data_IF_702695064415
#
_entry.id   IF_702695064415
#
_cell.length_a   1.000
_cell.length_b   1.000
_cell.length_c   1.000
_cell.angle_alpha   90.00
_cell.angle_beta   90.00
_cell.angle_gamma   90.00
#
_symmetry.space_group_name_H-M   'P 1'
#
loop_
_entity.id
_entity.type
_entity.pdbx_description
1 polymer ?
#
# COMPACT_ATOMS: atom_id res chain seq x y z
N UNK A 1 1.48 -46.85 -63.99
CA UNK A 1 2.56 -48.19 -63.55
C UNK A 1 2.50 -48.39 -62.14
N UNK A 2 1.43 -49.10 -61.53
CA UNK A 2 1.63 -50.36 -61.36
C UNK A 2 2.86 -50.77 -59.81
N UNK A 3 2.54 -50.85 -58.43
CA UNK A 3 2.61 -52.34 -58.12
C UNK A 3 2.57 -51.62 -56.49
N UNK A 4 2.15 -51.46 -55.66
CA UNK A 4 1.25 -53.05 -54.96
C UNK A 4 2.20 -53.39 -53.90
N UNK A 5 1.60 -53.61 -52.59
CA UNK A 5 0.87 -54.74 -51.73
C UNK A 5 1.59 -55.01 -50.49
N UNK A 6 0.62 -55.55 -49.51
CA UNK A 6 0.40 -56.23 -48.30
C UNK A 6 1.16 -55.76 -46.98
N UNK A 7 0.29 -55.55 -46.19
CA UNK A 7 -0.05 -56.38 -45.23
C UNK A 7 0.63 -57.07 -44.26
N UNK A 8 0.58 -57.02 -42.78
CA UNK A 8 1.10 -58.11 -42.04
C UNK A 8 0.53 -57.35 -40.81
N UNK A 9 -1.01 -58.32 -40.16
CA UNK A 9 -1.53 -57.88 -39.14
C UNK A 9 -0.54 -58.56 -38.10
N UNK A 10 0.06 -57.37 -36.39
CA UNK A 10 0.59 -58.34 -35.39
C UNK A 10 -0.34 -57.37 -34.51
N UNK A 11 -1.30 -58.30 -33.83
CA UNK A 11 -2.15 -58.14 -32.66
C UNK A 11 -0.97 -57.99 -31.41
N UNK A 12 -0.89 -57.14 -30.50
CA UNK A 12 -0.09 -57.39 -29.61
C UNK A 12 -1.13 -57.52 -28.32
N UNK A 13 -0.58 -58.41 -27.48
CA UNK A 13 -0.90 -59.10 -26.08
C UNK A 13 -0.76 -57.82 -24.87
N UNK A 14 -2.58 -57.79 -24.75
CA UNK A 14 -3.20 -56.90 -23.50
C UNK A 14 -2.11 -57.34 -22.55
N UNK A 15 -1.19 -57.06 -21.85
CA UNK A 15 -0.67 -56.97 -20.17
C UNK A 15 -1.83 -56.73 -19.79
N UNK A 16 -2.39 -56.99 -18.66
CA UNK A 16 -2.72 -56.40 -17.29
C UNK A 16 -2.00 -55.63 -16.38
N UNK A 17 -2.23 -54.40 -16.52
CA UNK A 17 -1.32 -54.26 -15.29
C UNK A 17 -2.02 -53.25 -14.30
N UNK A 18 -1.74 -54.01 -12.86
CA UNK A 18 -2.34 -53.72 -11.65
C UNK A 18 -2.77 -51.92 -11.48
N UNK A 19 -3.63 -51.57 -10.42
CA UNK A 19 -4.35 -50.57 -10.44
C UNK A 19 -2.72 -50.07 -9.73
N UNK A 20 -2.75 -48.64 -10.23
CA UNK A 20 -2.07 -47.78 -9.43
C UNK A 20 -3.16 -46.91 -8.84
N UNK A 21 -3.76 -47.09 -7.72
CA UNK A 21 -4.16 -45.97 -6.83
C UNK A 21 -3.44 -44.24 -7.06
N UNK A 22 -4.10 -43.51 -7.22
CA UNK A 22 -3.20 -42.55 -7.31
C UNK A 22 -3.13 -42.26 -5.79
N UNK A 23 -2.06 -41.75 -5.59
CA UNK A 23 -0.95 -41.39 -4.00
C UNK A 23 -1.89 -40.04 -3.78
N UNK A 24 -2.58 -40.07 -2.65
CA UNK A 24 -3.45 -38.82 -2.38
C UNK A 24 -2.00 -38.04 -1.91
N UNK A 25 -2.38 -36.73 -2.51
CA UNK A 25 -1.51 -35.72 -2.51
C UNK A 25 -1.95 -35.51 -1.03
N UNK A 26 -0.56 -34.78 -0.26
CA UNK A 26 -0.77 -34.11 1.06
C UNK A 26 -1.33 -33.15 1.12
N UNK A 27 -2.19 -32.93 2.07
CA UNK A 27 -3.54 -31.08 2.26
C UNK A 27 -1.87 -30.55 2.83
N UNK A 28 -2.32 -29.19 1.50
CA UNK A 28 -1.25 -28.64 1.60
C UNK A 28 -1.59 -27.95 2.99
N UNK A 29 -0.92 -27.95 4.31
CA UNK A 29 -0.73 -27.07 5.41
C UNK A 29 -1.63 -26.03 4.97
N UNK A 30 -2.80 -25.71 5.66
CA UNK A 30 -3.13 -23.91 5.17
C UNK A 30 -2.14 -22.79 6.08
N UNK A 31 -1.28 -21.86 5.03
CA UNK A 31 -0.64 -21.18 5.47
C UNK A 31 -1.14 -19.91 6.53
N UNK A 32 -0.50 -20.29 7.85
CA UNK A 32 -1.05 -19.26 8.69
C UNK A 32 -0.85 -17.86 8.07
N UNK A 33 -2.15 -17.12 8.35
CA UNK A 33 -1.86 -16.13 8.13
C UNK A 33 -0.52 -14.83 8.47
N UNK A 34 0.52 -13.96 7.96
CA UNK A 34 1.59 -13.49 9.37
C UNK A 34 0.52 -13.00 9.87
N UNK A 35 0.94 -12.35 11.12
CA UNK A 35 0.56 -11.40 11.91
C UNK A 35 1.25 -10.40 11.84
N UNK A 36 0.24 -9.58 11.77
CA UNK A 36 0.52 -7.38 11.74
C UNK A 36 0.08 -6.66 12.60
N UNK A 37 -0.55 -7.68 13.62
CA UNK A 37 -0.75 -6.75 14.28
C UNK A 37 -0.14 -5.65 15.26
N UNK A 38 1.41 -5.80 15.20
CA UNK A 38 2.14 -4.50 15.54
C UNK A 38 2.45 -3.51 14.92
N UNK A 39 2.24 -3.48 13.78
CA UNK A 39 2.20 -2.09 12.81
C UNK A 39 1.05 -1.50 13.56
N UNK A 40 -0.44 -2.19 13.61
CA UNK A 40 -1.47 -1.08 14.71
C UNK A 40 -0.99 -0.73 15.95
N UNK A 41 -0.64 -1.73 16.80
CA UNK A 41 0.08 -1.25 17.95
C UNK A 41 1.14 -0.57 18.30
N UNK A 42 1.84 -0.37 17.73
CA UNK A 42 3.14 0.10 17.61
C UNK A 42 3.53 1.06 16.96
N UNK A 43 3.06 1.34 16.03
CA UNK A 43 3.27 2.75 15.43
C UNK A 43 2.23 4.37 15.79
N UNK A 44 3.03 5.40 15.71
CA UNK A 44 2.57 6.40 16.23
C UNK A 44 0.85 6.93 16.01
N UNK A 45 0.15 6.86 16.84
CA UNK A 45 -1.19 7.15 17.24
C UNK A 45 -1.61 9.18 17.38
N UNK A 46 -2.86 9.49 16.68
CA UNK A 46 -3.37 10.61 16.62
C UNK A 46 -2.99 10.99 18.21
N UNK A 47 -2.66 12.13 17.90
CA UNK A 47 -2.51 12.92 19.55
C UNK A 47 -4.19 13.50 19.92
N UNK A 48 -4.51 13.43 21.40
CA UNK A 48 -6.00 13.54 21.90
C UNK A 48 -6.75 15.26 21.33
N UNK A 49 -5.56 15.66 20.56
CA UNK A 49 -5.47 17.50 20.39
C UNK A 49 -5.50 18.15 19.36
N UNK A 50 -5.23 16.91 18.24
CA UNK A 50 -5.85 17.01 16.77
C UNK A 50 -7.15 17.31 16.26
N UNK A 51 -7.27 17.92 15.31
CA UNK A 51 -8.44 18.59 15.04
C UNK A 51 -9.29 17.10 13.90
N UNK A 52 -8.34 16.65 12.60
CA UNK A 52 -9.01 15.62 12.69
C UNK A 52 -7.76 14.42 12.31
N UNK A 53 -8.49 13.33 12.77
CA UNK A 53 -7.52 12.05 13.12
C UNK A 53 -7.55 11.08 11.84
N UNK A 54 -6.88 11.06 10.92
CA UNK A 54 -7.46 9.80 9.61
C UNK A 54 -7.09 8.41 9.80
N UNK A 55 -7.83 7.57 9.68
CA UNK A 55 -7.21 6.25 9.66
C UNK A 55 -6.53 5.61 8.65
N UNK A 56 -5.11 5.04 8.57
CA UNK A 56 -4.72 4.43 7.03
C UNK A 56 -4.64 2.87 7.30
N UNK A 57 -5.08 2.30 6.54
CA UNK A 57 -5.12 0.94 6.19
C UNK A 57 -4.18 0.27 5.74
N UNK A 58 -3.09 -0.08 6.14
CA UNK A 58 -1.74 0.03 5.33
C UNK A 58 -1.95 -1.56 5.05
N UNK A 59 -1.20 -2.32 3.80
CA UNK A 59 -0.99 -3.22 3.18
C UNK A 59 0.46 -3.62 2.81
N UNK A 60 1.22 -4.27 3.35
CA UNK A 60 2.71 -4.88 3.42
C UNK A 60 3.12 -5.63 2.62
N UNK A 61 3.66 -5.93 1.45
CA UNK A 61 4.12 -7.37 0.87
C UNK A 61 4.73 -8.30 1.75
N UNK A 62 4.27 -9.30 2.13
CA UNK A 62 5.36 -10.44 2.98
C UNK A 62 5.63 -11.37 2.27
N UNK A 63 6.98 -11.55 2.43
CA UNK A 63 7.76 -12.71 1.66
C UNK A 63 8.47 -13.96 3.14
N UNK A 64 8.72 -15.10 2.24
CA UNK A 64 9.04 -16.03 3.50
C UNK A 64 10.27 -15.60 3.97
N UNK A 65 11.32 -14.36 3.63
CA UNK A 65 11.66 -13.75 4.57
C UNK A 65 11.49 -12.85 5.97
N UNK A 66 9.38 -12.71 5.48
CA UNK A 66 8.90 -11.92 6.80
C UNK A 66 8.75 -10.35 5.61
N UNK A 67 7.91 -9.46 6.28
CA UNK A 67 7.80 -8.26 5.96
C UNK A 67 8.30 -7.43 4.85
N UNK A 68 8.14 -6.87 3.88
CA UNK A 68 9.51 -6.03 3.19
C UNK A 68 9.67 -4.64 3.99
N UNK A 69 9.25 -3.79 4.66
CA UNK A 69 9.73 -3.45 5.55
C UNK A 69 9.15 -3.29 7.12
N UNK A 70 9.72 -2.98 8.17
CA UNK A 70 9.22 -3.17 8.99
C UNK A 70 8.37 -2.29 9.85
N UNK A 71 7.98 -2.35 11.59
CA UNK A 71 7.32 -1.56 11.64
C UNK A 71 8.03 0.00 12.33
N UNK A 72 8.89 -0.45 12.79
CA UNK A 72 9.96 0.91 12.53
C UNK A 72 10.24 1.79 11.67
N UNK A 73 10.19 1.57 10.25
CA UNK A 73 9.99 1.77 8.93
C UNK A 73 8.99 2.93 8.62
N UNK A 74 7.92 1.58 8.97
CA UNK A 74 6.21 2.51 9.29
C UNK A 74 6.44 4.16 9.73
N UNK A 75 6.44 3.70 11.41
CA UNK A 75 6.76 4.32 12.20
C UNK A 75 7.23 5.72 11.90
N UNK A 76 8.66 5.85 11.30
CA UNK A 76 9.33 6.98 10.67
C UNK A 76 8.92 7.72 9.27
N UNK A 77 7.78 6.96 8.26
CA UNK A 77 6.69 7.54 7.62
C UNK A 77 5.95 8.24 8.42
N UNK A 78 4.84 7.68 9.35
CA UNK A 78 4.16 8.16 10.18
C UNK A 78 4.47 9.45 10.98
N UNK A 79 5.58 9.48 11.41
CA UNK A 79 5.85 10.71 12.17
C UNK A 79 6.43 11.95 11.41
N UNK A 80 7.11 11.56 10.13
CA UNK A 80 7.26 12.58 9.22
C UNK A 80 5.48 12.92 8.70
N UNK A 81 4.64 12.30 8.58
CA UNK A 81 3.39 12.71 8.12
C UNK A 81 2.46 13.29 9.16
N UNK A 82 3.09 12.81 10.15
CA UNK A 82 1.74 13.76 11.09
C UNK A 82 2.96 15.11 11.68
N UNK A 83 4.16 15.40 11.31
CA UNK A 83 4.73 16.80 11.70
C UNK A 83 4.12 17.45 10.45
N UNK A 84 4.43 17.14 9.34
CA UNK A 84 4.15 18.45 8.36
C UNK A 84 2.57 18.36 7.78
N UNK A 85 1.56 17.44 8.58
CA UNK A 85 0.14 17.34 8.10
C UNK A 85 -0.40 18.37 9.68
N UNK A 86 0.36 18.13 10.55
CA UNK A 86 0.06 19.54 11.51
C UNK A 86 -0.36 20.62 11.32
N UNK A 87 0.17 21.60 10.15
CA UNK A 87 0.10 22.60 9.33
C UNK A 87 -1.43 23.17 9.02
N UNK A 88 -2.46 21.44 9.03
CA UNK A 88 -3.95 21.71 8.44
C UNK A 88 -4.82 21.43 9.33
N UNK A 89 -3.88 20.97 10.60
CA UNK A 89 -4.88 20.42 12.11
C UNK A 89 -5.25 18.47 11.31
N UNK A 90 -4.27 18.07 10.52
CA UNK A 90 -4.64 16.60 10.49
C UNK A 90 -3.32 15.78 11.09
N UNK A 91 -3.91 14.53 11.51
CA UNK A 91 -3.00 13.09 11.62
C UNK A 91 -3.13 12.33 11.07
N UNK A 92 -2.77 11.21 11.31
CA UNK A 92 -2.77 10.00 10.53
C UNK A 92 -2.32 8.96 12.04
N UNK A 93 -3.08 7.63 11.90
CA UNK A 93 -2.93 6.27 12.41
C UNK A 93 -3.00 4.96 11.72
N UNK A 94 -2.45 4.17 11.88
CA UNK A 94 -2.63 2.89 11.17
C UNK A 94 -4.09 2.37 12.28
N UNK A 95 -4.70 1.98 11.49
CA UNK A 95 -5.85 1.19 11.66
C UNK A 95 -5.91 0.30 11.63
N UNK A 96 -5.68 -0.55 10.69
CA UNK A 96 -5.65 -1.77 10.06
C UNK A 96 -4.49 -1.99 9.27
N UNK A 97 -4.08 -3.33 9.39
CA UNK A 97 -2.88 -4.20 8.70
C UNK A 97 -3.04 -5.34 7.79
N UNK A 98 -3.20 -5.36 6.48
CA UNK A 98 -3.16 -6.62 6.03
C UNK A 98 -1.58 -7.18 5.24
N UNK A 99 -1.51 -8.24 5.47
CA UNK A 99 -0.50 -8.89 4.22
C UNK A 99 -0.76 -8.67 3.20
N UNK A 100 -0.12 -8.68 1.71
CA UNK A 100 0.26 -8.80 0.95
C UNK A 100 1.01 -9.80 0.17
N UNK A 101 0.40 -10.65 -0.87
CA UNK A 101 1.15 -11.84 -1.26
C UNK A 101 3.16 -11.45 -1.90
N UNK A 102 3.51 -12.46 -1.69
CA UNK A 102 5.16 -12.50 -2.47
C UNK A 102 4.48 -11.74 -4.23
N UNK A 103 3.55 -12.65 -4.79
CA UNK A 103 3.62 -12.26 -5.85
C UNK A 103 3.25 -10.38 -6.56
N UNK A 104 2.98 -9.74 -5.11
CA UNK A 104 2.84 -8.17 -5.36
C UNK A 104 3.87 -7.48 -5.15
N UNK A 105 5.22 -8.27 -5.14
CA UNK A 105 7.12 -7.72 -4.60
C UNK A 105 7.29 -6.66 -5.29
N UNK A 106 6.83 -6.49 -6.52
CA UNK A 106 6.92 -6.02 -7.84
C UNK A 106 6.14 -5.60 -8.71
N UNK A 107 5.48 -4.16 -8.52
CA UNK A 107 4.63 -3.91 -9.49
C UNK A 107 5.31 -2.33 -10.43
N UNK A 108 5.29 -3.15 -12.02
CA UNK A 108 6.06 -3.03 -12.96
C UNK A 108 5.30 -1.64 -13.88
N UNK A 109 4.05 -1.73 -13.62
CA UNK A 109 2.87 -1.09 -14.88
C UNK A 109 1.77 -0.71 -14.05
N UNK A 110 1.14 -0.04 -15.05
CA UNK A 110 -0.52 0.65 -14.48
C UNK A 110 -1.43 -0.31 -14.24
N UNK A 111 -1.69 -1.41 -14.83
CA UNK A 111 -2.80 -2.16 -14.84
C UNK A 111 -2.37 -2.45 -12.99
N UNK A 112 -0.95 -3.18 -12.75
CA UNK A 112 -0.54 -4.01 -11.30
C UNK A 112 -1.02 -2.99 -10.53
N UNK A 113 -0.66 -1.35 -10.80
CA UNK A 113 -1.41 -0.47 -9.68
C UNK A 113 -2.47 -0.40 -9.42
N UNK A 114 -3.49 -0.28 -10.29
CA UNK A 114 -4.57 -0.45 -10.63
C UNK A 114 -5.30 -1.46 -9.90
N UNK A 115 -4.67 -2.81 -10.28
CA UNK A 115 -5.67 -3.92 -9.48
C UNK A 115 -4.72 -4.24 -7.90
N UNK A 116 -3.46 -3.66 -7.69
CA UNK A 116 -3.20 -3.62 -6.58
C UNK A 116 -4.67 -2.60 -5.45
N UNK A 117 -5.30 -2.23 -5.62
CA UNK A 117 -6.03 -1.18 -5.14
C UNK A 117 -7.31 -1.60 -5.11
N UNK A 118 -7.70 -1.85 -6.42
CA UNK A 118 -9.11 -2.06 -6.85
C UNK A 118 -10.26 -3.26 -5.85
N UNK A 119 -9.96 -4.65 -5.59
CA UNK A 119 -10.36 -5.07 -4.78
C UNK A 119 -10.39 -4.67 -3.34
N UNK A 120 -9.28 -3.96 -2.69
CA UNK A 120 -9.11 -3.54 -1.24
C UNK A 120 -9.75 -2.43 -1.28
N UNK A 121 -9.75 -1.16 -1.57
CA UNK A 121 -10.49 -0.09 -1.53
C UNK A 121 -11.61 0.08 -0.99
N UNK A 122 -11.47 0.62 0.45
CA UNK A 122 -12.52 1.72 1.28
C UNK A 122 -12.57 2.56 1.26
N UNK A 123 -13.95 3.49 1.21
CA UNK A 123 -14.08 4.56 2.02
C UNK A 123 -13.99 4.71 3.42
N UNK A 124 -13.17 5.95 3.77
CA UNK A 124 -13.31 6.23 5.42
C UNK A 124 -11.73 6.37 5.88
N UNK A 125 -10.96 5.60 5.07
CA UNK A 125 -9.26 5.23 5.25
C UNK A 125 -8.55 5.54 4.11
N UNK A 126 -7.17 6.04 4.51
CA UNK A 126 -5.98 6.26 3.43
C UNK A 126 -5.43 4.67 3.48
N UNK A 127 -5.78 4.35 1.91
CA UNK A 127 -4.71 3.13 1.80
C UNK A 127 -3.51 3.46 1.48
N UNK A 128 -2.82 2.58 1.93
CA UNK A 128 -1.24 2.89 2.30
C UNK A 128 -0.62 1.42 1.32
N UNK A 129 -0.21 1.02 0.69
CA UNK A 129 0.35 0.12 0.22
C UNK A 129 1.92 -0.19 0.24
N UNK A 130 2.59 -1.14 0.54
CA UNK A 130 4.52 -0.86 0.83
C UNK A 130 4.48 -2.40 0.51
N UNK A 131 5.60 -2.07 -1.20
CA UNK A 131 6.19 -3.33 -2.11
C UNK A 131 7.54 -3.30 -1.70
N UNK A 132 8.29 -4.27 -2.46
CA UNK A 132 9.18 -4.57 -2.73
C UNK A 132 9.73 -3.70 -3.30
N UNK A 133 9.35 -3.37 -4.83
CA UNK A 133 9.72 -2.52 -6.11
C UNK A 133 8.57 -1.44 -6.57
N UNK A 134 8.63 -0.47 -7.12
CA UNK A 134 7.82 0.10 -7.49
C UNK A 134 8.33 0.76 -8.67
N UNK A 135 8.33 0.35 -10.20
CA UNK A 135 8.81 0.59 -11.84
C UNK A 135 8.15 2.09 -11.46
N UNK A 136 8.67 2.80 -12.37
CA UNK A 136 8.75 4.30 -12.88
C UNK A 136 7.34 3.52 -14.39
N UNK A 137 6.64 4.09 -14.43
CA UNK A 137 5.50 4.02 -15.49
C UNK A 137 5.76 4.48 -16.55
N UNK A 138 6.97 5.58 -16.64
CA UNK A 138 7.00 6.61 -18.03
C UNK A 138 8.40 7.26 -18.41
N UNK A 139 9.28 5.80 -17.73
CA UNK A 139 10.69 6.00 -17.70
C UNK A 139 10.89 4.38 -17.67
N UNK A 140 11.49 3.78 -18.67
CA UNK A 140 11.38 2.39 -18.67
C UNK A 140 12.82 1.74 -17.76
N UNK A 141 12.79 1.22 -17.05
CA UNK A 141 13.89 1.01 -16.08
C UNK A 141 14.28 1.54 -14.74
N UNK A 142 13.85 2.43 -14.83
CA UNK A 142 13.51 3.51 -13.76
C UNK A 142 12.68 2.50 -12.36
N UNK A 143 13.03 3.35 -11.13
CA UNK A 143 12.08 2.57 -10.02
C UNK A 143 12.20 4.27 -9.10
N UNK A 144 10.52 4.29 -9.05
CA UNK A 144 10.54 5.32 -7.95
C UNK A 144 10.24 4.80 -6.73
N UNK A 145 10.27 5.67 -5.92
CA UNK A 145 10.09 5.87 -4.42
C UNK A 145 8.35 5.45 -3.94
N UNK A 146 7.75 6.52 -3.91
CA UNK A 146 6.21 6.27 -4.16
C UNK A 146 5.51 6.93 -5.08
N UNK A 147 4.28 7.00 -5.03
CA UNK A 147 3.43 7.55 -5.69
C UNK A 147 1.88 7.70 -5.26
N UNK A 148 1.50 8.87 -5.10
CA UNK A 148 -0.34 8.85 -5.17
C UNK A 148 -1.05 8.06 -6.10
N UNK A 149 -1.25 7.10 -6.39
CA UNK A 149 -2.12 6.43 -7.28
C UNK A 149 -3.76 6.95 -7.32
N UNK A 150 -4.31 6.86 -8.73
CA UNK A 150 -5.82 7.07 -8.92
C UNK A 150 -6.30 6.12 -9.51
N UNK A 151 -6.88 5.45 -9.18
CA UNK A 151 -7.55 4.04 -10.62
C UNK A 151 -7.98 5.17 -11.22
N UNK A 152 -7.58 4.25 -12.94
CA UNK A 152 -7.65 4.93 -14.30
C UNK A 152 -9.39 4.62 -14.74
N UNK A 153 -10.03 3.38 -13.90
CA UNK A 153 -11.46 3.00 -14.38
C UNK A 153 -12.47 4.05 -13.31
N UNK A 154 -11.81 4.30 -11.78
CA UNK A 154 -12.81 4.83 -10.85
C UNK A 154 -11.89 5.76 -10.62
N UNK A 155 -11.31 7.86 -10.91
CA UNK A 155 -11.01 8.13 -10.13
C UNK A 155 -11.23 8.38 -8.65
N UNK A 156 -11.96 8.40 -8.27
CA UNK A 156 -12.61 8.53 -6.99
C UNK A 156 -11.84 7.50 -6.09
N UNK A 157 -11.32 6.52 -6.26
CA UNK A 157 -10.78 5.29 -5.74
C UNK A 157 -9.39 6.06 -5.91
N UNK A 158 -8.32 5.98 -5.17
CA UNK A 158 -7.04 6.83 -4.62
C UNK A 158 -6.51 5.61 -3.51
N UNK A 159 -4.93 5.71 -3.18
CA UNK A 159 -4.25 4.99 -2.77
C UNK A 159 -3.42 5.75 -2.61
N UNK A 160 -2.01 5.31 -1.64
CA UNK A 160 -0.34 5.51 -1.55
C UNK A 160 0.10 4.08 -1.90
N UNK A 161 1.20 4.28 -2.81
CA UNK A 161 1.81 3.30 -2.71
C UNK A 161 3.86 3.49 -2.90
N UNK A 162 4.32 2.64 -1.87
CA UNK A 162 5.60 3.13 -1.37
C UNK A 162 6.86 1.78 -1.58
N UNK A 163 7.79 2.37 -1.93
CA UNK A 163 8.34 0.86 -2.36
C UNK A 163 9.65 0.96 -1.25
N UNK A 164 10.13 -0.04 -1.20
CA UNK A 164 11.20 -0.46 0.58
C UNK A 164 12.32 0.49 0.39
N UNK A 165 12.51 1.32 -1.03
CA UNK A 165 13.35 2.25 -0.89
C UNK A 165 13.08 3.51 -0.50
N UNK A 166 11.97 3.87 0.01
CA UNK A 166 11.11 4.87 0.53
C UNK A 166 11.50 5.76 1.52
N UNK A 167 12.55 6.88 1.36
CA UNK A 167 12.62 8.20 2.54
C UNK A 167 11.73 8.13 3.45
N UNK A 168 11.92 8.27 4.83
CA UNK A 168 10.45 8.88 5.30
C UNK A 168 10.29 10.20 5.09
N UNK A 169 10.50 11.13 4.43
CA UNK A 169 9.60 12.03 3.69
C UNK A 169 8.62 11.44 2.12
N UNK A 170 8.97 10.14 1.67
CA UNK A 170 7.91 9.76 1.02
C UNK A 170 6.37 10.07 1.14
N UNK A 171 6.03 9.23 1.87
CA UNK A 171 4.54 9.55 2.67
C UNK A 171 3.90 10.72 2.36
N UNK A 172 4.72 11.56 3.23
CA UNK A 172 3.99 13.08 3.24
C UNK A 172 4.12 13.54 2.09
N UNK A 173 4.79 13.14 0.97
CA UNK A 173 5.20 13.83 -0.66
C UNK A 173 3.90 13.16 -1.00
N UNK A 174 3.72 11.95 -1.08
CA UNK A 174 2.20 11.11 -1.60
C UNK A 174 0.93 11.79 -1.03
N UNK A 175 0.97 11.50 -0.07
CA UNK A 175 0.03 12.36 0.97
C UNK A 175 -0.47 14.17 0.74
N UNK A 176 0.65 14.65 0.36
CA UNK A 176 0.65 15.65 -0.47
C UNK A 176 -0.25 15.60 -1.98
N UNK A 177 0.08 14.95 -2.51
CA UNK A 177 -0.70 14.51 -3.70
C UNK A 177 -1.98 14.11 -3.63
N UNK A 178 -2.55 13.44 -2.46
CA UNK A 178 -3.34 12.47 -2.13
C UNK A 178 -4.80 13.92 -1.94
N UNK A 179 -3.95 14.44 -0.70
CA UNK A 179 -4.43 15.96 -0.36
C UNK A 179 -4.42 17.03 -1.58
N UNK A 180 -4.06 16.78 -2.80
CA UNK A 180 -5.05 17.71 -4.29
C UNK A 180 -3.85 18.17 -4.29
N UNK A 181 -2.48 18.10 -3.65
CA UNK A 181 -1.88 18.86 -4.29
C UNK A 181 -0.88 18.66 -5.76
N UNK A 182 -0.26 19.60 -6.69
CA UNK A 182 0.52 19.01 -7.47
C UNK A 182 2.07 19.41 -7.26
N UNK A 183 3.17 18.73 -8.08
CA UNK A 183 4.54 19.53 -8.16
C UNK A 183 4.04 20.94 -7.83
N UNK A 184 5.31 21.46 -7.05
CA UNK A 184 5.61 22.85 -6.84
C UNK A 184 7.32 23.32 -7.36
N UNK A 185 7.08 24.65 -7.20
CA UNK A 185 8.28 25.74 -7.20
C UNK A 185 8.63 26.00 -6.31
N UNK A 186 7.62 25.63 -5.27
CA UNK A 186 8.27 26.20 -4.07
C UNK A 186 9.77 25.59 -3.38
N UNK A 187 10.75 26.50 -2.98
CA UNK A 187 12.17 25.85 -2.63
C UNK A 187 11.52 25.17 -1.26
N UNK A 188 11.11 25.55 -0.30
CA UNK A 188 10.36 24.97 1.48
C UNK A 188 9.68 24.00 0.85
N UNK A 189 8.68 23.85 -0.39
CA UNK A 189 7.91 22.44 -0.18
C UNK A 189 8.61 21.22 -0.57
N UNK A 190 7.85 20.00 0.33
CA UNK A 190 8.04 18.81 0.23
C UNK A 190 7.44 18.49 -1.27
N UNK A 191 6.53 19.40 -2.17
CA UNK A 191 6.63 18.90 -3.28
C UNK A 191 7.33 19.43 -5.02
N UNK A 192 7.55 19.67 -4.06
CA UNK A 192 9.07 20.34 -5.53
C UNK A 192 10.04 18.96 -5.31
N UNK A 193 9.74 19.02 -6.85
CA UNK A 193 11.14 17.54 -7.34
C UNK A 193 12.42 18.50 -7.64
N UNK A 194 13.10 19.21 -7.61
CA UNK A 194 14.22 20.08 -8.11
C UNK A 194 14.95 19.33 -7.21
N UNK A 195 16.74 18.81 -7.09
CA UNK A 195 17.30 18.66 -6.61
C UNK A 195 18.16 19.96 -5.78
N UNK A 196 18.30 20.20 -4.31
CA UNK A 196 18.63 21.48 -4.18
C UNK A 196 19.14 20.91 -3.00
N UNK A 197 20.71 22.45 -2.70
CA UNK A 197 21.25 21.84 -1.24
C UNK A 197 20.39 22.64 -0.10
N UNK A 198 19.93 23.97 -0.39
CA UNK A 198 19.08 24.49 0.61
C UNK A 198 17.65 24.92 0.07
N UNK A 199 16.74 24.82 0.99
CA UNK A 199 17.02 24.32 2.06
C UNK A 199 17.33 23.08 2.58
N UNK A 200 17.61 22.49 3.79
CA UNK A 200 17.86 21.21 4.32
C UNK A 200 17.02 20.65 4.49
N UNK A 201 16.56 19.32 4.52
CA UNK A 201 15.85 18.03 4.00
C UNK A 201 14.77 18.31 5.37
N UNK A 202 15.45 18.47 6.76
CA UNK A 202 14.55 18.77 7.81
C UNK A 202 14.21 20.19 7.99
N UNK A 203 14.39 21.06 7.06
CA UNK A 203 13.23 22.26 7.00
C UNK A 203 12.57 22.35 5.79
N UNK A 204 12.43 21.44 4.76
CA UNK A 204 11.50 21.45 4.12
C UNK A 204 9.99 21.12 4.67
N UNK A 205 8.95 21.83 4.51
CA UNK A 205 7.36 21.62 4.76
C UNK A 205 6.63 22.00 3.65
N UNK A 206 5.52 21.77 3.58
CA UNK A 206 4.75 22.74 2.77
C UNK A 206 4.45 24.32 2.59
N UNK A 207 4.70 25.03 1.47
CA UNK A 207 4.15 26.59 1.58
C UNK A 207 2.57 26.88 1.76
N UNK A 208 2.49 27.76 2.42
CA UNK A 208 1.48 28.24 2.59
C UNK A 208 0.23 28.10 1.54
N UNK A 209 0.72 28.65 0.23
CA UNK A 209 -0.67 28.37 -0.72
C UNK A 209 -0.83 26.93 -1.10
N UNK A 210 -0.01 26.10 -0.53
CA UNK A 210 -0.34 23.98 -0.45
C UNK A 210 -1.19 24.05 0.21
N UNK A 211 -0.86 24.65 1.82
CA UNK A 211 -1.35 24.78 2.86
C UNK A 211 -3.24 24.64 2.89
N UNK A 212 -3.20 25.86 2.50
CA UNK A 212 -4.88 26.67 2.26
C UNK A 212 -5.20 25.08 1.10
N UNK A 213 -5.02 24.92 -0.08
CA UNK A 213 -5.00 24.25 -0.61
C UNK A 213 -5.30 22.52 -0.43
N UNK A 214 -4.80 22.17 0.42
CA UNK A 214 -4.65 20.74 1.30
C UNK A 214 -6.36 20.92 2.33
N UNK A 215 -6.23 22.08 3.19
CA UNK A 215 -7.20 22.37 3.61
C UNK A 215 -8.81 22.04 3.05
N UNK A 216 -8.51 23.02 2.14
CA UNK A 216 -9.92 23.21 1.19
C UNK A 216 -10.00 21.13 0.94
N UNK A 217 -9.21 20.71 0.29
CA UNK A 217 -8.95 19.37 -0.55
C UNK A 217 -9.94 18.51 1.29
N UNK A 218 -9.31 18.60 2.30
CA UNK A 218 -9.60 17.58 3.15
C UNK A 218 -11.30 17.94 3.59
N UNK A 219 -11.11 19.06 3.95
CA UNK A 219 -12.88 19.40 4.12
C UNK A 219 -13.93 18.92 3.01
N UNK A 220 -13.76 18.88 1.76
CA UNK A 220 -14.33 18.06 0.59
C UNK A 220 -14.32 16.52 0.74
N UNK A 221 -13.36 15.71 1.52
CA UNK A 221 -12.83 14.15 1.66
C UNK A 221 -14.02 14.02 2.65
N UNK A 222 -13.66 15.17 3.56
CA UNK A 222 -14.81 14.78 4.57
C UNK A 222 -16.13 14.99 4.37
N UNK A 223 -16.59 15.62 3.47
CA UNK A 223 -18.08 16.06 3.30
C UNK A 223 -18.40 14.92 1.79
N UNK A 224 -17.48 14.34 1.87
CA UNK A 224 -17.60 13.25 0.49
C UNK A 224 -17.82 12.13 1.16
N UNK A 225 -17.26 12.04 2.58
CA UNK A 225 -16.84 10.83 2.92
C UNK A 225 -15.67 9.64 2.26
N UNK A 226 -15.19 10.57 1.68
CA UNK A 226 -14.00 9.84 1.10
C UNK A 226 -12.85 9.53 2.42
N UNK A 227 -12.93 10.22 3.45
CA UNK A 227 -12.19 10.28 4.60
C UNK A 227 -13.62 10.66 5.58
N UNK A 228 -13.02 8.89 6.93
CA UNK A 228 -13.95 9.82 7.93
C UNK A 228 -12.57 10.20 8.99
N UNK A 229 -13.47 11.10 9.61
CA UNK A 229 -12.44 11.46 11.09
C UNK A 229 -12.94 10.44 12.39
N UNK A 230 -11.86 10.79 12.95
CA UNK A 230 -12.07 9.42 14.07
C UNK A 230 -11.45 10.36 15.13
N UNK A 231 -11.45 11.48 15.41
CA UNK A 231 -11.08 11.93 16.51
C UNK A 231 -12.27 12.60 16.65
N UNK A 232 -13.62 12.48 16.47
CA UNK A 232 -15.14 12.69 16.88
C UNK A 232 -15.56 11.14 17.35
N UNK A 233 -15.01 10.05 17.25
CA UNK A 233 -15.54 8.23 17.83
C UNK A 233 -15.31 8.99 19.30
N UNK A 234 -15.73 8.39 20.34
CA UNK A 234 -15.43 8.17 21.42
C UNK A 234 -14.55 6.82 22.04
N UNK A 235 -12.82 7.04 22.18
CA UNK A 235 -12.21 6.06 22.00
C UNK A 235 -12.66 4.91 22.94
N UNK A 236 -12.75 3.73 22.08
CA UNK A 236 -13.37 3.01 22.83
C UNK A 236 -11.83 2.43 24.07
N UNK A 237 -11.99 2.66 24.81
CA UNK A 237 -11.30 2.55 25.75
C UNK A 237 -10.86 0.63 26.02
N UNK A 238 -10.08 -0.08 25.18
CA UNK A 238 -9.91 -1.28 25.98
C UNK A 238 -10.13 -2.00 27.19
N UNK A 239 -11.00 -1.29 28.38
CA UNK A 239 -10.84 -1.57 29.67
C UNK A 239 -11.34 -3.81 29.39
N UNK A 240 -10.54 -4.11 29.70
CA UNK A 240 -10.64 -5.08 29.56
C UNK A 240 -10.38 -5.64 31.02
N UNK A 241 -11.77 -5.71 31.25
CA UNK A 241 -12.45 -6.23 33.09
C UNK A 241 -11.26 -6.93 33.26
N UNK A 242 -10.48 -6.96 34.35
CA UNK A 242 -10.11 -7.98 34.76
C UNK A 242 -11.36 -8.44 35.69
N UNK A 243 -11.37 -9.80 35.54
CA UNK A 243 -12.87 -10.87 36.45
C UNK A 243 -11.95 -10.80 37.34
N UNK A 244 -12.85 -10.89 38.52
CA UNK A 244 -11.53 -11.31 39.67
C UNK A 244 -11.52 -12.87 40.01
#
# INVERSE_FOLDING_TARGET
>A
MITGLWLMLASPVLTDRPDDAPASAPASAAAVAPDLSAFVEATPRCAPTVAHCFGIHLHVVHTDAGPVQDVAWVSAQLEQAQRHFALIGTSFEVVAADALPASELEIDDRDERDALGHARFTRGVVHVFVVGRLADVDIAGEEIRGVHWRERGDRSHRWVILSKIAGSLVLPHELGHFFGLPHSTYDISLMNKAVRLTPMVSELTFAEPEVLRMRQHRDRMLASRMLMDRADKPRQSSLRCAQP
#
